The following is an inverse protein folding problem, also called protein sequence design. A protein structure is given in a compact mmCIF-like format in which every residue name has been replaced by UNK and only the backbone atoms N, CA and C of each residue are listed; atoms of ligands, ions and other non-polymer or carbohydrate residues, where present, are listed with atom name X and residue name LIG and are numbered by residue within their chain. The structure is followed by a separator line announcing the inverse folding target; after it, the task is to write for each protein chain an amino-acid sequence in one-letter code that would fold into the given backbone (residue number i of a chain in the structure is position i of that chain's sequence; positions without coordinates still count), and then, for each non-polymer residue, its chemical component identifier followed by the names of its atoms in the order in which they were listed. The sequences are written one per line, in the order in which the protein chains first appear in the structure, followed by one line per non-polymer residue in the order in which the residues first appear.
data_IF_655727097732
#
_entry.id   IF_655727097732
#
_cell.length_a   1.000
_cell.length_b   1.000
_cell.length_c   1.000
_cell.angle_alpha   90.00
_cell.angle_beta   90.00
_cell.angle_gamma   90.00
#
_symmetry.space_group_name_H-M   'P 1'
#
loop_
_entity.id
_entity.type
_entity.pdbx_description
1 polymer ?
#
# COMPACT_ATOMS: atom_id res chain seq x y z
N UNK A 1 4.41 -6.33 12.82
CA UNK A 1 5.89 -6.63 12.68
C UNK A 1 6.06 -7.67 11.50
N UNK A 2 5.14 -7.71 10.73
CA UNK A 2 5.08 -8.04 9.59
C UNK A 2 5.61 -7.18 8.26
N UNK A 3 4.68 -6.23 8.50
CA UNK A 3 5.00 -4.88 7.73
C UNK A 3 5.09 -3.69 8.33
N UNK A 4 6.38 -3.13 8.20
CA UNK A 4 6.91 -2.22 8.87
C UNK A 4 7.44 -1.11 7.74
N UNK A 5 7.12 -0.21 7.90
CA UNK A 5 7.65 1.34 7.25
C UNK A 5 8.71 1.88 7.91
N UNK A 6 9.69 2.83 7.07
CA UNK A 6 10.68 3.32 7.26
C UNK A 6 10.65 4.87 6.99
N UNK A 7 11.43 5.71 7.84
CA UNK A 7 10.37 7.01 7.05
C UNK A 7 11.77 7.95 7.99
N UNK A 8 12.62 8.95 6.66
CA UNK A 8 13.41 9.84 7.41
C UNK A 8 12.70 11.58 6.68
N UNK A 9 12.46 12.62 7.50
CA UNK A 9 12.29 14.03 7.15
C UNK A 9 11.47 14.14 8.88
N UNK A 10 10.68 15.39 7.95
CA UNK A 10 10.14 16.44 8.67
C UNK A 10 8.81 15.67 9.01
N UNK A 11 8.20 14.71 8.58
CA UNK A 11 6.93 13.77 8.68
C UNK A 11 7.18 12.55 9.33
N UNK A 12 8.45 12.05 9.13
CA UNK A 12 8.65 10.48 9.54
C UNK A 12 7.88 9.74 10.85
N UNK A 13 7.96 10.77 12.05
CA UNK A 13 7.21 10.66 13.47
C UNK A 13 5.84 10.31 13.16
N UNK A 14 5.00 11.16 11.93
CA UNK A 14 3.69 11.23 12.45
C UNK A 14 3.37 10.20 11.27
N UNK A 15 4.34 9.85 9.98
CA UNK A 15 3.54 8.66 9.39
C UNK A 15 4.23 7.05 9.94
N UNK A 16 5.29 7.23 10.90
CA UNK A 16 5.15 5.81 11.09
C UNK A 16 4.46 5.85 12.73
N UNK A 17 4.62 6.41 13.30
CA UNK A 17 3.41 5.82 14.63
C UNK A 17 2.48 5.74 14.27
N UNK A 18 1.75 5.33 15.62
CA UNK A 18 0.94 4.04 15.65
C UNK A 18 0.33 3.13 14.64
N UNK A 19 1.03 2.26 14.04
CA UNK A 19 0.72 1.55 12.98
C UNK A 19 0.33 0.30 14.03
N UNK A 20 -1.43 -0.06 13.60
CA UNK A 20 -1.99 -0.92 14.37
C UNK A 20 -1.93 -2.38 13.84
N UNK A 21 -2.03 -3.52 15.21
CA UNK A 21 -1.67 -5.02 14.83
C UNK A 21 -2.45 -6.05 14.03
N UNK A 22 -3.60 -5.16 13.70
CA UNK A 22 -4.83 -5.92 13.05
C UNK A 22 -5.44 -4.69 11.50
N UNK A 23 -4.08 -4.28 11.50
CA UNK A 23 -4.68 -3.30 10.02
C UNK A 23 -3.08 -3.00 9.20
N UNK A 24 -2.92 -4.11 8.73
CA UNK A 24 -1.12 -4.45 7.96
C UNK A 24 -1.24 -3.02 6.87
N UNK A 25 -2.09 -2.74 6.20
CA UNK A 25 -2.20 -1.38 4.86
C UNK A 25 -3.13 -0.86 5.09
N UNK A 26 -4.07 -1.00 5.63
CA UNK A 26 -5.49 0.04 5.94
C UNK A 26 -5.53 1.08 6.45
N UNK A 27 -6.55 1.62 7.33
CA UNK A 27 -6.64 3.32 7.61
C UNK A 27 -6.23 3.23 9.13
N UNK A 28 -5.52 2.72 9.75
CA UNK A 28 -4.18 2.59 10.51
C UNK A 28 -3.39 2.33 10.54
N UNK A 29 -2.87 2.08 9.04
CA UNK A 29 -1.22 2.01 8.82
C UNK A 29 -0.55 3.40 8.18
N UNK A 30 0.81 3.17 8.20
CA UNK A 30 1.34 4.39 7.62
C UNK A 30 1.13 4.84 6.03
N UNK A 31 0.00 3.86 5.03
CA UNK A 31 0.07 4.38 3.92
C UNK A 31 -1.29 5.50 4.02
N UNK A 32 -2.63 5.33 4.71
CA UNK A 32 -3.45 6.07 5.10
C UNK A 32 -2.45 7.66 5.51
N UNK A 33 -1.53 7.50 6.27
CA UNK A 33 -0.99 9.05 6.64
C UNK A 33 -0.23 9.09 5.51
N UNK A 34 0.56 8.43 4.14
CA UNK A 34 0.79 9.28 3.50
C UNK A 34 -0.35 9.51 2.30
N UNK A 35 -1.34 8.90 2.67
CA UNK A 35 -2.65 9.75 1.71
C UNK A 35 -2.55 11.63 2.19
N UNK A 36 -3.15 11.07 3.95
CA UNK A 36 -3.39 12.91 4.31
C UNK A 36 -2.49 13.51 3.83
N UNK A 37 -1.02 13.56 3.74
CA UNK A 37 -0.05 14.23 3.47
C UNK A 37 0.36 14.47 1.68
N UNK A 38 -0.56 13.73 1.04
CA UNK A 38 -0.59 13.83 -0.34
C UNK A 38 0.71 13.33 -0.40
N UNK A 39 1.54 12.31 -0.59
CA UNK A 39 2.76 12.03 -0.90
C UNK A 39 2.45 11.16 -2.12
N UNK A 40 4.08 11.26 -2.61
CA UNK A 40 4.28 11.08 -4.13
C UNK A 40 4.54 9.43 -3.73
N UNK A 41 4.49 8.79 -4.75
CA UNK A 41 5.44 7.22 -4.54
C UNK A 41 6.11 7.53 -5.99
N UNK A 42 7.59 7.05 -6.07
CA UNK A 42 8.73 6.45 -6.78
C UNK A 42 8.82 5.01 -6.91
N UNK A 43 8.84 4.72 -8.28
CA UNK A 43 9.19 3.76 -8.50
C UNK A 43 10.41 3.85 -9.14
N UNK A 44 11.81 2.91 -8.56
CA UNK A 44 12.48 2.98 -9.12
C UNK A 44 13.54 1.61 -9.92
N UNK A 45 13.47 1.42 -10.91
CA UNK A 45 14.02 0.71 -11.83
C UNK A 45 13.26 -0.73 -10.86
N UNK A 46 12.05 -0.70 -10.59
CA UNK A 46 10.78 -1.66 -10.45
C UNK A 46 9.47 -1.17 -11.52
N UNK A 47 8.67 -2.59 -11.56
CA UNK A 47 6.96 -2.42 -12.32
C UNK A 47 6.16 -2.23 -11.08
N UNK A 48 4.91 -1.69 -11.51
CA UNK A 48 4.18 -1.96 -10.41
C UNK A 48 3.46 -2.89 -9.75
N UNK A 49 3.97 -4.37 -10.14
CA UNK A 49 3.98 -5.39 -9.39
C UNK A 49 4.21 -5.43 -8.01
N UNK A 50 5.21 -3.97 -7.25
CA UNK A 50 5.60 -3.92 -5.72
C UNK A 50 5.19 -2.30 -5.41
N UNK A 51 4.31 -1.60 -5.78
CA UNK A 51 3.55 -0.78 -5.71
C UNK A 51 3.01 -1.18 -4.60
N UNK A 52 3.27 -0.56 -3.11
CA UNK A 52 2.55 -0.87 -1.73
C UNK A 52 1.31 -0.18 -1.61
N UNK A 53 1.32 1.17 -2.34
CA UNK A 53 0.03 1.72 -2.41
C UNK A 53 -0.95 1.35 -2.45
N UNK A 54 -1.20 0.57 -3.21
CA UNK A 54 -2.17 0.09 -4.34
C UNK A 54 -3.15 -0.49 -3.24
N UNK A 55 -2.53 -1.56 -2.25
CA UNK A 55 -2.70 -2.04 -1.13
C UNK A 55 -3.96 -1.18 0.01
N UNK A 56 -3.85 -0.25 0.11
CA UNK A 56 -4.81 0.45 0.87
C UNK A 56 -5.89 0.18 -0.11
N UNK A 57 -6.47 0.69 -1.79
CA UNK A 57 -7.62 0.32 -2.11
C UNK A 57 -8.05 -0.99 -1.59
N UNK A 58 -7.42 -2.03 -1.47
CA UNK A 58 -8.13 -3.36 -0.93
C UNK A 58 -8.52 -3.45 -0.05
N UNK A 59 -8.08 -2.46 0.77
CA UNK A 59 -8.82 -1.98 2.23
C UNK A 59 -9.65 -1.50 2.15
N UNK A 60 -10.15 -0.75 1.05
CA UNK A 60 -11.53 0.27 1.00
C UNK A 60 -12.66 -0.20 0.04
N UNK A 61 -12.47 -1.51 -0.38
CA UNK A 61 -13.13 -2.35 -0.81
C UNK A 61 -13.27 -3.88 -0.47
N UNK A 62 -14.61 -4.46 -0.65
CA UNK A 62 -15.31 -5.81 -0.08
C UNK A 62 -14.12 -6.79 -0.56
N UNK A 63 -12.99 -6.74 0.09
CA UNK A 63 -11.87 -7.73 0.04
C UNK A 63 -12.07 -8.73 0.82
N UNK A 64 -11.36 -10.07 0.49
CA UNK A 64 -11.77 -11.45 1.38
C UNK A 64 -10.52 -11.32 2.68
N UNK A 65 -11.00 -11.59 4.04
CA UNK A 65 -9.96 -11.77 4.73
C UNK A 65 -9.70 -12.94 4.71
N UNK A 66 -8.14 -12.71 5.64
CA UNK A 66 -7.62 -14.29 6.16
C UNK A 66 -7.34 -14.14 7.48
N UNK A 67 -6.98 -15.12 7.98
CA UNK A 67 -6.02 -15.63 9.66
C UNK A 67 -4.89 -14.97 8.98
N UNK A 68 -4.39 -14.00 10.07
CA UNK A 68 -2.73 -13.58 9.91
C UNK A 68 -2.27 -13.74 11.52
N UNK A 69 -1.20 -14.79 11.32
CA UNK A 69 -0.75 -15.17 12.63
C UNK A 69 0.64 -14.77 12.74
N UNK A 70 1.05 -14.02 14.08
CA UNK A 70 2.29 -13.19 14.06
C UNK A 70 2.34 -13.57 15.60
N UNK A 71 3.73 -13.03 15.87
CA UNK A 71 4.55 -12.91 17.31
C UNK A 71 4.89 -11.26 17.42
N UNK A 72 4.07 -10.52 18.35
CA UNK A 72 4.17 -9.07 18.85
C UNK A 72 4.81 -8.68 20.11
N UNK A 73 5.24 -7.88 20.71
CA UNK A 73 5.69 -7.33 21.63
C UNK A 73 4.11 -6.74 22.26
N UNK A 74 3.29 -7.07 23.53
CA UNK A 74 2.14 -6.38 24.21
C UNK A 74 2.54 -6.49 25.11
N UNK A 75 2.43 -5.21 25.81
CA UNK A 75 2.92 -4.74 27.24
C UNK A 75 4.19 -5.57 27.58
N UNK A 76 4.69 -5.20 26.91
CA UNK A 76 6.21 -5.52 27.26
C UNK A 76 7.03 -7.48 27.19
N UNK A 77 5.50 -7.62 26.83
CA UNK A 77 5.46 -9.30 26.64
C UNK A 77 5.85 -9.75 25.13
N UNK A 78 6.36 -10.77 24.52
CA UNK A 78 6.36 -11.59 23.45
C UNK A 78 5.13 -12.15 23.71
N UNK A 79 4.19 -12.48 22.51
CA UNK A 79 2.81 -12.96 22.73
C UNK A 79 2.69 -13.04 21.02
N UNK A 80 2.01 -14.66 20.57
CA UNK A 80 1.73 -15.00 19.60
C UNK A 80 0.20 -14.78 19.62
N UNK A 81 -0.19 -14.46 18.52
CA UNK A 81 -1.62 -13.28 18.21
C UNK A 81 -1.71 -14.34 16.96
N UNK A 82 -3.34 -13.66 16.83
CA UNK A 82 -3.39 -14.37 15.28
C UNK A 82 -4.56 -13.01 15.21
N UNK A 83 -4.86 -12.15 13.91
CA UNK A 83 -5.81 -10.91 13.52
C UNK A 83 -6.26 -11.60 12.13
N UNK A 84 -7.59 -10.75 12.09
CA UNK A 84 -7.99 -11.41 10.88
C UNK A 84 -7.79 -9.84 10.06
N UNK A 85 -6.99 -10.11 8.16
CA UNK A 85 -6.86 -9.00 8.12
C UNK A 85 -7.40 -9.45 6.40
N UNK A 86 -7.29 -8.17 5.94
CA UNK A 86 -7.27 -8.10 4.16
C UNK A 86 -6.47 -9.07 3.79
N UNK A 87 -6.51 -10.12 2.94
CA UNK A 87 -5.64 -11.19 2.20
C UNK A 87 -5.45 -10.24 0.84
N UNK A 88 -4.74 -9.30 0.95
CA UNK A 88 -3.82 -8.51 0.00
C UNK A 88 -2.96 -9.66 -1.08
N UNK A 89 -3.48 -9.39 -2.24
CA UNK A 89 -2.77 -9.72 -3.51
C UNK A 89 -2.14 -8.38 -4.52
N UNK A 90 -0.80 -8.83 -4.81
CA UNK A 90 -0.47 -7.79 -5.73
C UNK A 90 -0.47 -8.70 -7.18
N UNK A 91 -0.89 -9.56 -7.69
CA UNK A 91 -0.87 -10.71 -8.53
C UNK A 91 -1.36 -9.59 -9.92
N UNK A 92 -1.83 -8.78 -10.24
CA UNK A 92 -2.76 -7.61 -11.02
C UNK A 92 -2.16 -6.58 -11.01
N UNK A 93 -1.31 -6.31 -10.04
CA UNK A 93 -0.73 -4.94 -10.07
C UNK A 93 -0.03 -4.30 -11.19
N UNK A 94 0.44 -5.29 -11.80
CA UNK A 94 1.07 -5.04 -13.22
C UNK A 94 -0.08 -4.65 -14.35
N UNK A 95 -0.91 -5.82 -14.35
CA UNK A 95 -2.58 -4.92 -15.28
C UNK A 95 -2.79 -3.56 -15.14
N UNK A 96 -3.00 -3.14 -13.68
CA UNK A 96 -3.39 -2.33 -12.92
C UNK A 96 -2.62 -0.98 -13.47
N UNK A 97 -1.31 -1.05 -13.07
CA UNK A 97 -0.25 -0.39 -12.94
C UNK A 97 -0.74 0.23 -14.67
N UNK A 98 -0.55 -0.26 -15.61
CA UNK A 98 -0.92 -0.50 -17.31
C UNK A 98 -1.79 0.85 -17.84
N UNK A 99 -2.95 0.25 -17.07
CA UNK A 99 -3.99 1.12 -16.72
C UNK A 99 -3.97 2.26 -16.26
N UNK A 100 -3.38 2.24 -14.84
CA UNK A 100 -3.44 3.67 -14.12
C UNK A 100 -2.20 4.93 -15.64
N UNK A 101 -1.24 4.43 -15.60
CA UNK A 101 -0.08 4.44 -16.52
C UNK A 101 -0.93 5.73 -18.05
N UNK A 102 -1.90 4.76 -18.38
CA UNK A 102 -2.09 5.32 -19.96
C UNK A 102 -3.72 6.38 -19.59
N UNK A 103 -4.49 6.46 -18.39
CA UNK A 103 -5.72 7.35 -17.95
C UNK A 103 -5.10 8.13 -17.60
N UNK A 104 -4.11 8.36 -16.89
CA UNK A 104 -3.31 9.66 -15.84
C UNK A 104 -1.94 10.27 -15.91
N UNK A 105 -1.58 9.48 -17.05
CA UNK A 105 -0.42 10.14 -17.57
C UNK A 105 0.78 10.21 -16.69
N UNK A 106 1.14 9.24 -16.10
CA UNK A 106 2.18 9.60 -14.52
C UNK A 106 3.48 9.74 -15.20
N UNK A 107 4.29 10.59 -14.34
CA UNK A 107 5.64 11.16 -14.80
C UNK A 107 6.11 9.72 -15.05
N UNK A 108 7.01 9.79 -16.36
CA UNK A 108 8.05 8.87 -16.89
C UNK A 108 9.38 9.23 -16.80
N UNK A 109 10.51 8.68 -16.85
CA UNK A 109 11.57 8.97 -17.13
C UNK A 109 12.77 8.06 -16.76
N UNK A 110 13.95 8.36 -16.69
CA UNK A 110 15.64 7.60 -16.09
C UNK A 110 16.02 8.18 -15.31
N UNK A 111 16.51 7.09 -14.01
CA UNK A 111 17.47 7.76 -13.25
C UNK A 111 19.01 7.05 -13.16
N UNK A 112 19.97 7.34 -14.45
CA UNK A 112 20.72 6.33 -15.00
C UNK A 112 20.14 5.71 -15.69
N UNK A 113 20.46 4.17 -15.50
CA UNK A 113 19.79 3.45 -16.60
C UNK A 113 18.38 2.88 -16.30
N UNK A 114 17.80 3.57 -14.98
CA UNK A 114 16.64 2.70 -14.54
C UNK A 114 15.39 3.29 -14.80
N UNK A 115 14.86 2.53 -15.91
CA UNK A 115 13.03 3.19 -15.49
C UNK A 115 12.55 3.42 -14.39
N UNK A 116 12.02 4.58 -14.38
CA UNK A 116 11.17 5.12 -13.37
C UNK A 116 9.60 5.96 -13.52
N UNK A 117 8.74 5.69 -12.60
CA UNK A 117 7.69 6.50 -12.30
C UNK A 117 7.92 6.83 -11.09
N UNK A 118 7.06 8.76 -11.10
CA UNK A 118 6.89 9.24 -9.90
C UNK A 118 5.10 9.79 -10.41
N UNK A 119 4.23 9.95 -9.22
CA UNK A 119 2.87 9.98 -9.28
C UNK A 119 2.41 10.19 -7.81
N UNK A 120 1.02 11.01 -7.96
CA UNK A 120 0.64 10.79 -6.33
C UNK A 120 -0.22 9.44 -5.84
N UNK A 121 0.24 9.47 -4.52
CA UNK A 121 -0.52 8.11 -4.12
C UNK A 121 -1.92 8.56 -3.51
N UNK A 122 -2.32 9.77 -3.42
CA UNK A 122 -4.11 9.35 -3.27
C UNK A 122 -5.01 9.19 -4.66
N UNK A 123 -4.42 10.20 -5.91
CA UNK A 123 -4.61 9.95 -7.17
C UNK A 123 -4.54 7.80 -7.68
N UNK A 124 -3.05 7.42 -7.03
CA UNK A 124 -3.05 6.17 -7.26
C UNK A 124 -3.83 5.28 -6.53
N UNK A 125 -4.34 5.50 -5.43
CA UNK A 125 -4.74 4.97 -4.26
C UNK A 125 -6.42 4.75 -5.12
N UNK A 126 -7.41 5.80 -4.82
CA UNK A 126 -8.34 5.92 -5.71
C UNK A 126 -8.71 5.46 -7.06
N UNK A 127 -7.51 5.82 -7.72
CA UNK A 127 -7.53 4.56 -9.47
C UNK A 127 -7.83 3.34 -8.75
N UNK A 128 -7.00 2.67 -7.97
CA UNK A 128 -7.17 1.29 -7.93
C UNK A 128 -7.98 0.86 -6.97
N UNK A 129 -9.00 1.81 -6.05
CA UNK A 129 -10.29 1.07 -5.50
C UNK A 129 -11.23 0.85 -6.83
N UNK A 130 -11.19 2.08 -7.23
CA UNK A 130 -12.42 1.56 -9.14
C UNK A 130 -11.65 0.36 -9.95
N UNK A 131 -10.33 0.43 -10.12
CA UNK A 131 -10.46 -0.63 -11.07
C UNK A 131 -10.45 -1.71 -10.39
N UNK A 132 -10.43 -2.00 -9.04
CA UNK A 132 -10.69 -2.95 -8.42
C UNK A 132 -12.66 -3.65 -8.36
N UNK A 133 -13.46 -2.67 -8.39
CA UNK A 133 -14.26 -2.68 -8.54
C UNK A 133 -14.71 -3.33 -9.76
N UNK A 134 -13.71 -3.17 -10.63
CA UNK A 134 -14.07 -3.97 -12.17
C UNK A 134 -13.41 -5.09 -12.74
N UNK A 135 -12.73 -5.54 -12.20
CA UNK A 135 -11.74 -6.44 -12.42
C UNK A 135 -11.62 -7.56 -11.20
N UNK A 136 -11.89 -7.80 -10.04
CA UNK A 136 -11.67 -8.27 -8.70
C UNK A 136 -13.35 -8.56 -8.66
N UNK A 137 -13.62 -10.00 -8.50
CA UNK A 137 -15.02 -10.42 -8.14
C UNK A 137 -14.92 -10.26 -6.71
N UNK A 138 -16.19 -9.08 -5.95
CA UNK A 138 -16.50 -9.41 -4.41
C UNK A 138 -16.57 -10.21 -4.57
N UNK A 139 -15.82 -10.30 -2.95
CA UNK A 139 -15.85 -11.91 -1.96
C UNK A 139 -17.01 -12.05 -1.26
#
# INVERSE_FOLDING_TARGET
PQISFSAIGANSKVVTEAHALDNLLGEESPLTRLEDVDAKVLLLGVGFDVCTCFHLAEYRINSRKADNPFAALVDGKRTWMTVLDVAVSNDDFLELGKDFVAETGVTNGKIGGAECWLFSLPQAVTFAEKWFASHRVPA
#
